data_IF_882015787724
#
_entry.id   IF_882015787724
#
_cell.length_a   1.000
_cell.length_b   1.000
_cell.length_c   1.000
_cell.angle_alpha   90.00
_cell.angle_beta   90.00
_cell.angle_gamma   90.00
#
_symmetry.space_group_name_H-M   'P 1'
#
loop_
_entity.id
_entity.type
_entity.pdbx_description
1 polymer ?
#
# COMPACT_ATOMS: atom_id res chain seq x y z
N UNK A 1 -8.84 -1.20 7.34
CA UNK A 1 -9.14 -1.52 6.16
C UNK A 1 -10.68 -1.74 5.72
N UNK A 2 -11.79 -1.17 5.35
CA UNK A 2 -12.66 -0.99 5.35
C UNK A 2 -13.34 -1.17 3.84
N UNK A 3 -13.42 -0.20 2.75
CA UNK A 3 -13.65 0.20 1.46
C UNK A 3 -12.52 0.45 0.98
N UNK A 4 -12.35 -0.51 -0.55
CA UNK A 4 -11.34 -1.04 -1.17
C UNK A 4 -12.28 -0.90 -3.16
N UNK A 5 -11.52 -0.17 -3.94
CA UNK A 5 -11.44 -0.05 -5.31
C UNK A 5 -10.61 -0.13 -6.17
N UNK A 6 -10.59 -1.30 -7.09
CA UNK A 6 -9.17 -1.28 -7.93
C UNK A 6 -9.78 -0.94 -9.27
N UNK A 7 -9.40 0.27 -10.10
CA UNK A 7 -9.58 0.08 -11.35
C UNK A 7 -8.65 -0.03 -12.51
N UNK A 8 -8.42 -0.43 -13.69
CA UNK A 8 -7.46 -1.05 -14.51
C UNK A 8 -8.28 0.12 -15.48
N UNK A 9 -7.27 0.66 -15.99
CA UNK A 9 -7.05 2.03 -17.48
C UNK A 9 -6.09 1.68 -18.04
N UNK A 10 -6.04 1.84 -19.73
CA UNK A 10 -5.21 1.92 -20.26
C UNK A 10 -4.49 3.31 -20.64
N UNK A 11 -3.21 3.15 -21.23
CA UNK A 11 -2.65 4.80 -21.28
C UNK A 11 -1.34 4.30 -22.32
N UNK A 12 -2.00 4.99 -23.17
CA UNK A 12 -0.72 5.01 -24.67
C UNK A 12 -0.23 3.24 -24.98
N UNK A 13 -1.41 2.49 -24.67
CA UNK A 13 -0.87 1.21 -24.90
C UNK A 13 -0.65 0.94 -23.97
N UNK A 14 -0.28 1.27 -22.92
CA UNK A 14 -0.19 0.58 -21.05
C UNK A 14 -1.24 0.05 -20.91
N UNK A 15 -1.04 -0.96 -19.43
CA UNK A 15 -2.24 -1.56 -18.51
C UNK A 15 -1.64 -0.49 -17.35
N UNK A 16 -2.22 0.37 -16.51
CA UNK A 16 -2.43 0.37 -14.93
C UNK A 16 -3.45 0.43 -13.98
N UNK A 17 -3.24 0.42 -13.41
CA UNK A 17 -4.26 -0.21 -12.23
C UNK A 17 -3.96 0.88 -10.78
N UNK A 18 -5.17 1.53 -10.79
CA UNK A 18 -5.01 2.35 -9.82
C UNK A 18 -6.00 1.21 -8.23
N UNK A 19 -5.43 1.46 -7.52
CA UNK A 19 -5.37 0.63 -6.27
C UNK A 19 -6.10 1.41 -4.83
N UNK A 20 -7.34 1.88 -5.07
CA UNK A 20 -8.37 2.64 -3.73
C UNK A 20 -8.45 2.29 -2.87
N UNK A 21 -8.04 2.45 -1.36
CA UNK A 21 -7.94 1.81 -0.18
C UNK A 21 -8.60 2.83 0.79
N UNK A 22 -9.23 2.35 2.04
CA UNK A 22 -9.56 3.18 3.31
C UNK A 22 -8.83 2.74 4.27
N UNK A 23 -7.86 3.63 5.17
CA UNK A 23 -6.83 2.79 5.81
C UNK A 23 -7.36 3.74 7.20
N UNK A 24 -7.95 3.15 8.49
CA UNK A 24 -8.34 3.65 9.49
C UNK A 24 -7.32 2.65 10.27
N UNK A 25 -6.45 3.21 11.55
CA UNK A 25 -5.57 2.76 12.57
C UNK A 25 -4.98 3.90 13.70
N UNK A 26 -5.05 3.41 14.63
CA UNK A 26 -4.60 4.31 15.68
C UNK A 26 -3.16 4.00 15.91
N UNK A 27 -2.25 4.66 15.59
CA UNK A 27 -0.41 4.29 16.25
C UNK A 27 0.13 5.19 16.66
N UNK A 28 -1.05 6.20 18.05
CA UNK A 28 -0.54 6.69 19.24
C UNK A 28 0.04 5.77 20.10
N UNK A 29 -0.08 4.56 20.21
CA UNK A 29 0.83 3.85 21.46
C UNK A 29 2.12 3.49 20.83
N UNK A 30 2.63 3.84 19.75
CA UNK A 30 4.10 3.31 18.90
C UNK A 30 4.74 4.90 19.27
N UNK A 31 4.06 6.09 19.41
CA UNK A 31 4.97 7.19 20.55
C UNK A 31 5.37 7.02 21.81
N UNK A 32 6.90 6.82 21.59
CA UNK A 32 7.21 7.19 23.06
C UNK A 32 8.44 8.84 23.23
N UNK A 33 9.19 8.10 24.07
CA UNK A 33 10.81 9.07 24.19
C UNK A 33 11.91 9.07 23.01
N UNK A 34 11.83 7.59 22.57
CA UNK A 34 12.62 7.24 21.77
C UNK A 34 12.10 7.23 20.22
N UNK A 35 10.96 7.40 19.86
CA UNK A 35 10.18 7.54 18.67
C UNK A 35 10.47 8.56 17.86
N UNK A 36 11.46 9.20 16.98
CA UNK A 36 11.46 10.23 15.65
C UNK A 36 10.70 10.27 15.18
N UNK A 37 9.85 9.15 14.36
CA UNK A 37 8.91 9.06 13.27
C UNK A 37 8.48 7.63 12.88
N UNK A 38 7.09 7.55 11.81
CA UNK A 38 7.16 6.42 11.69
C UNK A 38 6.94 6.23 10.37
N UNK A 39 7.38 5.43 9.78
CA UNK A 39 7.24 5.40 7.91
C UNK A 39 5.84 4.23 7.45
N UNK A 40 4.84 4.88 7.61
CA UNK A 40 3.33 4.48 7.17
C UNK A 40 3.59 3.73 5.46
N UNK A 41 3.26 2.62 4.98
CA UNK A 41 3.19 2.14 3.33
C UNK A 41 2.10 0.76 2.99
N UNK A 42 1.23 1.23 2.32
CA UNK A 42 0.87 -0.05 1.41
C UNK A 42 1.03 -0.42 0.80
N UNK A 43 1.92 -1.94 0.63
CA UNK A 43 2.54 -2.35 -0.45
C UNK A 43 1.04 -3.03 -1.12
N UNK A 44 1.06 -3.72 -2.29
CA UNK A 44 0.16 -4.29 -3.16
C UNK A 44 1.41 -5.33 -4.17
N UNK A 45 0.86 -6.70 -3.68
CA UNK A 45 1.74 -7.99 -4.35
C UNK A 45 0.82 -8.74 -4.97
N UNK A 46 1.58 -9.23 -6.03
CA UNK A 46 0.96 -10.41 -6.98
C UNK A 46 2.48 -11.38 -7.57
N UNK A 47 1.44 -12.06 -8.30
CA UNK A 47 2.29 -13.14 -8.72
C UNK A 47 1.99 -13.09 -10.51
N UNK A 48 3.79 -13.22 -11.15
CA UNK A 48 3.94 -13.31 -12.43
C UNK A 48 4.04 -14.46 -12.80
N UNK A 49 3.98 -14.94 -14.09
CA UNK A 49 4.89 -16.60 -14.65
C UNK A 49 6.45 -16.34 -14.33
N UNK A 50 6.88 -15.04 -14.22
CA UNK A 50 8.02 -14.91 -14.38
C UNK A 50 8.81 -14.35 -13.15
N UNK A 51 7.70 -14.28 -11.82
CA UNK A 51 8.15 -13.88 -10.50
C UNK A 51 7.07 -14.09 -9.90
N UNK A 52 7.71 -15.01 -8.63
CA UNK A 52 7.02 -15.01 -7.73
C UNK A 52 6.28 -14.08 -6.37
N UNK A 53 7.03 -12.71 -6.70
CA UNK A 53 6.88 -11.62 -5.53
C UNK A 53 7.03 -10.27 -6.01
N UNK A 54 6.27 -10.28 -6.87
CA UNK A 54 5.94 -8.62 -7.63
C UNK A 54 5.53 -8.16 -6.65
N UNK A 55 6.11 -6.72 -5.53
CA UNK A 55 5.92 -6.21 -4.57
C UNK A 55 5.88 -4.75 -4.67
N UNK A 56 4.55 -4.11 -4.46
CA UNK A 56 4.83 -2.45 -5.40
C UNK A 56 4.10 -1.33 -4.04
N UNK A 57 4.99 -0.61 -3.88
CA UNK A 57 4.19 0.47 -2.88
C UNK A 57 3.32 1.05 -3.77
N UNK A 58 2.13 1.46 -3.23
CA UNK A 58 1.12 2.49 -3.64
C UNK A 58 0.21 3.47 -2.94
N UNK A 59 1.12 3.41 -1.75
CA UNK A 59 0.86 5.05 -1.05
C UNK A 59 2.03 4.70 0.21
N UNK A 60 2.39 5.61 0.48
CA UNK A 60 3.11 6.41 1.81
C UNK A 60 2.88 7.31 2.63
N UNK A 61 2.88 7.12 3.66
CA UNK A 61 3.58 8.81 4.81
C UNK A 61 4.16 8.71 5.79
N UNK A 62 4.58 9.78 5.83
CA UNK A 62 6.09 9.95 7.24
C UNK A 62 4.78 10.45 8.27
N UNK A 63 4.87 10.27 9.47
CA UNK A 63 3.80 10.71 10.76
C UNK A 63 5.35 10.98 11.87
N UNK A 64 5.68 12.29 12.08
CA UNK A 64 6.93 12.87 12.97
C UNK A 64 6.13 13.10 13.97
N UNK A 65 4.89 13.05 14.25
CA UNK A 65 4.03 13.37 15.95
C UNK A 65 2.94 12.56 16.28
N UNK A 66 2.66 12.32 17.64
CA UNK A 66 1.65 11.51 18.18
C UNK A 66 0.72 11.71 18.10
N UNK A 67 -0.21 13.13 17.86
CA UNK A 67 -1.22 13.88 17.32
C UNK A 67 -1.36 13.01 15.90
N UNK A 68 -0.71 13.24 14.87
CA UNK A 68 -0.92 13.11 13.68
C UNK A 68 -0.98 11.04 13.50
N UNK A 69 -0.64 10.27 14.88
CA UNK A 69 -0.79 8.81 14.64
C UNK A 69 -2.33 8.41 14.81
N UNK A 70 -3.07 9.06 14.62
CA UNK A 70 -4.53 8.66 14.61
C UNK A 70 -4.79 8.78 13.01
N UNK A 71 -4.81 7.63 12.36
CA UNK A 71 -4.79 7.84 11.13
C UNK A 71 -6.45 7.18 10.57
N UNK A 72 -7.16 8.17 9.81
CA UNK A 72 -8.53 8.12 9.15
C UNK A 72 -8.60 8.90 7.89
N UNK A 73 -7.60 7.78 6.84
CA UNK A 73 -7.36 8.46 5.59
C UNK A 73 -8.63 7.31 4.44
N UNK A 74 -9.19 8.12 3.59
CA UNK A 74 -10.31 7.28 2.45
C UNK A 74 -9.87 7.78 1.67
N UNK A 75 -9.73 6.87 0.52
CA UNK A 75 -9.65 6.91 -0.81
C UNK A 75 -8.13 6.74 -1.05
N UNK A 76 -7.08 6.67 -0.61
CA UNK A 76 -6.32 6.64 -0.69
C UNK A 76 -5.64 5.91 -2.15
N UNK A 77 -5.02 6.73 -2.73
CA UNK A 77 -3.95 6.16 -3.81
C UNK A 77 -3.17 6.70 -4.68
N UNK A 78 -1.65 6.82 -4.26
CA UNK A 78 -0.81 7.66 -4.71
C UNK A 78 -0.12 7.22 -5.90
N UNK A 79 0.36 6.29 -5.93
CA UNK A 79 1.03 5.20 -7.18
C UNK A 79 -0.04 4.23 -8.05
N UNK A 80 0.22 4.04 -8.94
CA UNK A 80 -0.04 3.02 -10.06
C UNK A 80 0.41 2.02 -9.96
N UNK A 81 -0.13 0.49 -10.20
CA UNK A 81 0.67 -0.44 -10.68
C UNK A 81 0.37 -0.70 -12.24
N UNK A 82 1.25 -0.57 -12.79
CA UNK A 82 1.55 -1.14 -14.24
C UNK A 82 2.76 -0.39 -14.85
N UNK A 83 2.61 -0.18 -16.21
CA UNK A 83 3.42 0.41 -17.10
C UNK A 83 4.23 -0.56 -17.76
N UNK A 84 4.34 -2.19 -17.16
CA UNK A 84 5.19 -3.07 -18.17
C UNK A 84 3.87 -4.28 -18.99
N UNK A 85 4.13 -4.05 -20.14
CA UNK A 85 3.27 -4.43 -21.21
C UNK A 85 3.74 -5.72 -21.33
N UNK A 86 4.63 -6.56 -20.83
CA UNK A 86 4.91 -8.19 -20.76
C UNK A 86 3.89 -8.42 -19.58
N UNK A 87 3.67 -7.44 -18.43
CA UNK A 87 2.44 -8.24 -17.44
C UNK A 87 1.12 -8.01 -17.85
N UNK A 88 0.12 -9.07 -17.70
CA UNK A 88 -1.32 -9.23 -18.10
C UNK A 88 -2.03 -8.65 -16.50
N UNK A 89 -2.03 -7.43 -16.57
CA UNK A 89 -3.03 -7.48 -15.10
C UNK A 89 -4.26 -7.51 -14.80
N UNK A 90 -5.09 -8.00 -15.74
CA UNK A 90 -6.44 -8.28 -16.09
C UNK A 90 -7.12 -9.49 -14.76
N UNK A 91 -7.89 -9.60 -14.37
CA UNK A 91 -8.08 -10.58 -13.52
C UNK A 91 -7.08 -11.10 -12.15
N UNK A 92 -6.04 -10.38 -12.00
CA UNK A 92 -4.99 -10.88 -11.48
C UNK A 92 -4.93 -10.24 -9.57
N UNK A 93 -4.82 -11.27 -8.91
CA UNK A 93 -4.94 -11.66 -7.80
C UNK A 93 -4.19 -10.54 -6.68
N UNK A 94 -4.15 -9.49 -6.49
CA UNK A 94 -3.22 -8.32 -5.72
C UNK A 94 -3.66 -8.58 -4.08
N UNK A 95 -2.63 -9.35 -3.37
CA UNK A 95 -2.44 -9.06 -1.68
C UNK A 95 -2.19 -7.76 -1.53
N UNK A 96 -3.13 -6.98 -0.58
CA UNK A 96 -3.01 -5.40 -0.61
C UNK A 96 -2.60 -5.37 1.24
N UNK A 97 -1.59 -5.11 1.70
CA UNK A 97 -0.98 -5.43 3.11
C UNK A 97 -0.45 -3.60 3.49
N UNK A 98 -0.70 -3.40 4.72
CA UNK A 98 -0.34 -2.01 5.56
C UNK A 98 0.84 -2.58 6.04
N UNK A 99 1.94 -1.66 6.22
CA UNK A 99 2.80 -1.78 7.04
C UNK A 99 3.60 -0.95 7.43
N UNK A 100 4.37 -0.64 8.71
CA UNK A 100 4.81 0.61 9.15
C UNK A 100 6.42 0.27 9.76
N UNK A 101 6.97 1.32 9.30
CA UNK A 101 8.67 1.01 9.95
C UNK A 101 8.56 1.96 11.16
N UNK A 102 8.79 1.83 12.47
CA UNK A 102 9.05 2.92 13.38
C UNK A 102 10.63 3.02 13.69
N UNK A 103 10.86 4.28 13.61
CA UNK A 103 12.00 4.70 13.48
C UNK A 103 12.67 5.49 15.00
N UNK A 104 13.49 5.03 15.18
CA UNK A 104 13.96 5.43 17.04
C UNK A 104 14.89 7.29 16.56
N UNK A 105 14.92 7.26 17.61
CA UNK A 105 15.93 8.56 17.43
C UNK A 105 17.01 7.87 17.95
N UNK A 106 17.42 6.79 18.62
CA UNK A 106 18.48 5.73 18.39
C UNK A 106 18.30 4.15 18.59
N UNK A 107 18.96 3.74 17.99
CA UNK A 107 18.78 2.21 17.38
C UNK A 107 18.32 1.91 16.50
N UNK A 108 17.62 0.58 16.32
CA UNK A 108 17.46 -0.27 15.03
C UNK A 108 16.40 0.32 14.57
N UNK A 109 15.66 0.31 13.27
CA UNK A 109 14.19 0.32 13.41
C UNK A 109 13.44 -0.72 12.72
N UNK A 110 12.30 -1.25 13.11
CA UNK A 110 11.32 -2.30 13.35
C UNK A 110 10.78 -1.87 12.15
N UNK A 111 10.25 -2.81 11.59
CA UNK A 111 9.30 -3.03 10.55
C UNK A 111 8.08 -4.15 11.18
N UNK A 112 6.99 -3.69 11.17
CA UNK A 112 5.63 -4.58 11.06
C UNK A 112 4.60 -4.30 10.23
N UNK A 113 4.14 -5.78 10.18
CA UNK A 113 2.92 -5.82 9.37
C UNK A 113 1.20 -5.91 10.12
N UNK A 114 0.75 -4.93 9.20
CA UNK A 114 -0.80 -4.76 10.12
C UNK A 114 -2.15 -4.99 8.83
N UNK A 115 -2.31 -5.72 8.99
CA UNK A 115 -2.99 -6.52 8.35
C UNK A 115 -3.47 -6.89 6.70
N UNK A 116 -3.86 -7.33 6.28
CA UNK A 116 -3.81 -8.04 4.85
C UNK A 116 -5.03 -8.36 3.86
N UNK A 117 -5.41 -7.87 3.15
CA UNK A 117 -6.61 -8.56 1.97
C UNK A 117 -6.55 -8.66 0.43
N UNK A 118 -7.07 -9.58 0.01
CA UNK A 118 -6.81 -9.82 -1.43
C UNK A 118 -8.14 -9.49 -2.14
N UNK A 119 -7.76 -8.53 -3.20
CA UNK A 119 -8.28 -8.03 -4.01
C UNK A 119 -7.99 -8.62 -5.95
N UNK A 120 -9.27 -8.52 -6.72
CA UNK A 120 -8.88 -8.63 -7.66
C UNK A 120 -8.83 -7.72 -8.93
N UNK A 121 -7.66 -7.23 -9.79
CA UNK A 121 -8.43 -6.66 -10.88
C UNK A 121 -9.03 -6.85 -11.72
N UNK A 122 -10.07 -5.74 -11.87
CA UNK A 122 -11.03 -6.50 -13.31
C UNK A 122 -10.74 -6.83 -14.18
N UNK A 123 -11.63 -7.49 -15.05
CA UNK A 123 -10.81 -7.97 -16.26
C UNK A 123 -11.33 -7.03 -17.34
N UNK A 124 -12.09 -5.68 -17.27
CA UNK A 124 -12.34 -4.55 -18.41
C UNK A 124 -11.88 -3.50 -17.43
N UNK A 125 -11.65 -2.66 -18.84
CA UNK A 125 -10.78 -1.41 -18.44
C UNK A 125 -12.43 -0.18 -17.97
N UNK A 126 -12.22 0.10 -17.10
CA UNK A 126 -13.32 1.27 -16.93
C UNK A 126 -13.46 2.68 -17.77
#
# INVERSE_FOLDING_TARGET
MKSNRVQLIERWGLDYSIVTTDLTTDLTPLFNWNTKQLFLYITAEYVTPTNVVNQVVIWDKIVTDKDMAVINEKNIAKYYLGGDQRVNYKNLALNITFNYNVIPISGWITTHQQGSYSIKIPPTYN
#
